data_IF_841082641183
#
_entry.id   IF_841082641183
#
_cell.length_a   1.000
_cell.length_b   1.000
_cell.length_c   1.000
_cell.angle_alpha   90.00
_cell.angle_beta   90.00
_cell.angle_gamma   90.00
#
_symmetry.space_group_name_H-M   'P 1'
#
loop_
_entity.id
_entity.type
_entity.pdbx_description
1 polymer ?
#
# COMPACT_ATOMS: atom_id res chain seq x y z
N UNK A 1 3.88 33.75 16.74
CA UNK A 1 4.55 32.21 17.11
C UNK A 1 5.29 31.66 15.68
N UNK A 2 6.67 31.72 15.53
CA UNK A 2 7.28 31.63 14.44
C UNK A 2 7.01 29.81 14.08
N UNK A 3 6.29 29.15 13.25
CA UNK A 3 6.87 28.03 13.32
C UNK A 3 7.85 27.35 12.41
N UNK A 4 8.84 26.93 13.89
CA UNK A 4 9.86 26.15 13.71
C UNK A 4 9.62 24.91 12.54
N UNK A 5 9.68 25.46 11.22
CA UNK A 5 9.70 24.33 10.47
C UNK A 5 10.98 23.89 10.48
N UNK A 6 11.16 22.69 11.46
CA UNK A 6 12.11 21.79 11.30
C UNK A 6 11.89 20.14 10.20
N UNK A 7 13.25 20.63 9.50
CA UNK A 7 13.77 20.01 8.23
C UNK A 7 13.43 18.36 8.64
N UNK A 8 12.78 17.82 7.55
CA UNK A 8 12.18 16.46 7.86
C UNK A 8 13.20 15.64 8.11
N UNK A 9 12.57 14.98 9.26
CA UNK A 9 14.18 13.71 9.85
C UNK A 9 14.62 13.06 8.79
N UNK A 10 16.23 13.09 8.22
CA UNK A 10 16.97 12.32 7.66
C UNK A 10 16.92 11.21 7.92
N UNK A 11 16.50 10.05 7.27
CA UNK A 11 16.32 9.03 7.22
C UNK A 11 17.79 8.01 7.37
N UNK A 12 18.65 7.81 8.40
CA UNK A 12 19.90 7.68 8.35
C UNK A 12 20.43 8.76 9.43
N UNK A 13 19.21 8.55 10.65
CA UNK A 13 19.37 9.64 11.73
C UNK A 13 20.23 8.30 12.85
N UNK A 14 21.96 8.55 12.69
CA UNK A 14 22.70 8.34 13.44
C UNK A 14 22.40 8.51 14.77
N UNK A 15 22.46 7.03 15.14
CA UNK A 15 21.22 6.76 16.57
C UNK A 15 22.70 6.75 17.73
N UNK A 16 23.04 7.71 17.35
CA UNK A 16 24.95 7.46 18.37
C UNK A 16 25.04 8.58 19.82
N UNK A 17 23.88 9.66 19.78
CA UNK A 17 23.92 10.21 21.04
C UNK A 17 22.30 10.11 21.66
N UNK A 18 21.57 11.18 21.22
CA UNK A 18 20.14 10.74 22.35
C UNK A 18 19.39 9.41 22.04
N UNK A 19 19.85 8.55 21.24
CA UNK A 19 19.34 7.19 21.05
C UNK A 19 19.81 6.48 21.92
N UNK A 20 20.97 6.86 22.97
CA UNK A 20 21.86 5.67 23.55
C UNK A 20 20.71 5.71 24.87
N UNK A 21 20.43 7.05 25.19
CA UNK A 21 19.72 6.96 26.80
C UNK A 21 18.36 5.85 26.25
N UNK A 22 17.86 6.14 25.55
CA UNK A 22 16.86 5.38 24.86
C UNK A 22 17.01 4.51 25.00
N UNK A 23 17.98 3.54 24.69
CA UNK A 23 18.41 2.22 24.05
C UNK A 23 18.57 1.88 25.32
N UNK A 24 19.47 2.50 26.27
CA UNK A 24 19.52 1.97 27.69
C UNK A 24 18.74 1.30 28.64
N UNK A 25 17.34 2.19 28.61
CA UNK A 25 16.27 2.16 29.48
C UNK A 25 14.73 0.68 28.51
N UNK A 26 15.26 0.63 26.90
CA UNK A 26 14.61 -0.64 26.88
C UNK A 26 15.23 -1.73 27.14
N UNK A 27 14.07 -2.87 27.56
CA UNK A 27 14.79 -4.23 27.38
C UNK A 27 15.37 -4.95 26.74
N UNK A 28 16.27 -6.25 27.14
CA UNK A 28 17.45 -6.76 26.17
C UNK A 28 16.80 -7.81 25.67
N UNK A 29 15.68 -8.75 26.28
CA UNK A 29 14.81 -9.75 25.87
C UNK A 29 13.99 -9.26 25.06
N UNK A 30 13.15 -10.43 23.79
CA UNK A 30 12.22 -10.08 23.24
C UNK A 30 10.86 -9.80 23.80
N UNK A 31 10.43 -10.08 24.42
CA UNK A 31 9.22 -10.24 25.55
C UNK A 31 8.86 -9.11 25.97
N UNK A 32 10.23 -8.59 26.40
CA UNK A 32 10.33 -7.21 27.20
C UNK A 32 10.15 -6.45 26.00
N UNK A 33 10.69 -6.37 25.23
CA UNK A 33 10.94 -5.80 24.00
C UNK A 33 9.23 -5.37 23.05
N UNK A 34 8.92 -6.31 23.11
CA UNK A 34 7.34 -6.29 22.31
C UNK A 34 5.76 -5.20 23.25
N UNK A 35 6.23 -6.08 24.96
CA UNK A 35 5.93 -5.13 25.87
C UNK A 35 5.77 -3.78 25.86
N UNK A 36 6.98 -2.99 25.36
CA UNK A 36 7.77 -1.48 25.51
C UNK A 36 7.05 -1.60 24.17
N UNK A 37 6.80 -1.99 23.04
CA UNK A 37 6.07 -1.72 21.78
C UNK A 37 4.97 -1.24 22.18
N UNK A 38 4.14 -2.30 23.03
CA UNK A 38 2.75 -1.97 23.45
C UNK A 38 2.90 -0.86 24.14
N UNK A 39 3.54 -0.51 24.87
CA UNK A 39 3.52 0.71 25.66
C UNK A 39 3.57 1.74 24.78
N UNK A 40 4.51 2.38 23.92
CA UNK A 40 4.53 2.97 23.19
C UNK A 40 3.62 3.39 22.24
N UNK A 41 3.08 2.36 21.92
CA UNK A 41 1.72 2.66 21.08
C UNK A 41 0.94 3.55 21.62
N UNK A 42 0.35 2.66 23.14
CA UNK A 42 -0.55 3.51 23.92
C UNK A 42 -0.24 5.29 24.40
N UNK A 43 1.17 5.32 24.33
CA UNK A 43 2.08 6.45 24.77
C UNK A 43 1.72 7.53 23.39
N UNK A 44 1.78 7.23 21.94
CA UNK A 44 1.41 7.99 20.67
C UNK A 44 0.25 8.33 20.76
N UNK A 45 -0.53 7.28 20.74
CA UNK A 45 -2.16 7.73 21.32
C UNK A 45 -2.53 8.37 22.31
N UNK A 46 -2.38 8.03 22.73
CA UNK A 46 -2.48 9.14 24.41
C UNK A 46 -1.91 10.88 24.08
N UNK A 47 -0.45 10.52 23.33
CA UNK A 47 0.25 11.63 23.35
C UNK A 47 -0.97 13.02 21.97
N UNK A 48 -1.12 12.30 20.78
CA UNK A 48 -2.42 12.38 20.09
C UNK A 48 -3.30 12.84 20.46
N UNK A 49 -4.17 12.38 21.10
CA UNK A 49 -5.20 12.55 22.06
C UNK A 49 -5.14 13.88 22.68
N UNK A 50 -3.84 14.37 23.51
CA UNK A 50 -3.63 15.48 23.94
C UNK A 50 -3.24 16.69 23.00
N UNK A 51 -3.28 16.33 21.53
CA UNK A 51 -2.75 17.35 20.78
C UNK A 51 -1.42 18.05 20.64
N UNK A 52 -0.50 16.59 21.55
CA UNK A 52 0.54 16.83 21.65
C UNK A 52 1.52 16.03 21.05
N UNK A 53 2.04 16.97 19.87
CA UNK A 53 2.58 16.85 18.79
C UNK A 53 4.42 16.17 19.35
N UNK A 54 4.84 17.31 20.31
CA UNK A 54 6.16 16.31 20.41
C UNK A 54 6.22 15.19 21.24
N UNK A 55 5.27 15.22 22.17
CA UNK A 55 5.48 13.55 23.14
C UNK A 55 5.10 12.92 21.71
N UNK A 56 4.11 12.91 21.06
CA UNK A 56 3.66 11.78 19.99
C UNK A 56 5.25 11.56 19.09
N UNK A 57 5.88 12.50 18.42
CA UNK A 57 7.13 11.97 17.93
C UNK A 57 8.21 11.41 18.95
N UNK A 58 8.13 11.95 20.56
CA UNK A 58 9.08 10.95 21.02
C UNK A 58 8.72 9.67 21.83
N UNK A 59 7.08 9.43 21.63
CA UNK A 59 6.87 7.91 21.66
C UNK A 59 7.16 7.04 20.55
N UNK A 60 7.00 8.11 19.30
CA UNK A 60 7.49 7.66 18.03
C UNK A 60 8.62 6.42 18.11
N UNK A 61 9.57 7.96 18.31
CA UNK A 61 11.00 7.07 18.48
C UNK A 61 11.40 6.31 19.15
N UNK A 62 10.83 6.03 20.54
CA UNK A 62 10.83 4.99 21.13
C UNK A 62 10.73 3.64 20.77
N UNK A 63 9.22 3.67 19.44
CA UNK A 63 8.97 2.64 19.01
C UNK A 63 9.25 2.36 18.39
N UNK A 64 9.99 3.11 17.27
CA UNK A 64 11.35 2.92 16.01
C UNK A 64 12.55 2.15 16.47
N UNK A 65 12.87 2.74 18.12
CA UNK A 65 13.98 2.05 18.73
C UNK A 65 13.75 0.87 18.95
N UNK A 66 12.58 0.40 19.37
CA UNK A 66 12.56 -0.89 19.67
C UNK A 66 12.73 -1.94 19.07
N UNK A 67 12.30 -1.35 17.26
CA UNK A 67 12.64 -2.05 16.30
C UNK A 67 13.99 -1.84 15.91
N UNK A 68 14.68 -1.28 15.79
CA UNK A 68 16.14 -1.03 15.47
C UNK A 68 16.76 -2.03 16.41
N UNK A 69 16.12 -2.18 17.94
CA UNK A 69 17.29 -2.99 18.74
C UNK A 69 16.65 -4.45 18.76
N UNK A 70 15.58 -4.93 18.53
CA UNK A 70 14.93 -6.18 17.95
C UNK A 70 14.99 -6.60 16.43
N UNK A 71 16.05 -5.66 15.97
CA UNK A 71 16.76 -6.15 14.24
C UNK A 71 18.00 -6.33 14.53
N UNK A 72 18.60 -6.45 15.89
CA UNK A 72 19.58 -6.25 15.83
C UNK A 72 20.73 -5.12 15.49
N UNK A 73 20.00 -4.29 16.06
CA UNK A 73 21.03 -2.93 15.60
C UNK A 73 20.82 -2.48 14.41
N UNK A 74 19.78 -2.26 13.78
CA UNK A 74 19.88 -1.77 12.45
C UNK A 74 18.42 -1.69 11.91
N UNK A 75 18.15 -0.47 10.91
CA UNK A 75 16.66 -0.56 10.14
C UNK A 75 16.89 -1.48 9.08
N UNK A 76 17.91 -1.90 8.44
CA UNK A 76 18.06 -2.71 7.11
C UNK A 76 17.19 -3.95 7.22
N UNK A 77 16.31 -4.15 6.50
CA UNK A 77 15.28 -5.52 6.22
C UNK A 77 14.64 -5.60 7.33
N UNK A 78 14.35 -4.94 7.74
CA UNK A 78 13.75 -4.66 9.43
C UNK A 78 11.95 -5.06 9.03
N UNK A 79 11.22 -4.96 7.71
CA UNK A 79 9.97 -5.38 6.78
C UNK A 79 10.24 -6.43 5.49
N UNK A 80 11.22 -6.71 6.28
CA UNK A 80 11.58 -7.54 4.85
C UNK A 80 10.58 -8.98 4.51
N UNK A 81 10.31 -9.62 5.67
CA UNK A 81 9.54 -10.72 5.85
C UNK A 81 8.65 -10.93 6.78
N UNK A 82 7.81 -11.85 7.25
CA UNK A 82 6.55 -11.56 8.16
C UNK A 82 7.68 -11.91 9.66
N UNK A 83 8.65 -12.32 9.45
CA UNK A 83 9.68 -12.86 10.77
C UNK A 83 10.40 -11.17 10.92
N UNK A 84 10.29 -10.49 10.15
CA UNK A 84 10.86 -9.44 10.14
C UNK A 84 10.65 -8.40 11.69
N UNK A 85 11.82 -7.74 12.25
CA UNK A 85 11.43 -7.75 13.63
C UNK A 85 10.13 -6.45 13.62
N UNK A 86 10.36 -5.69 12.37
CA UNK A 86 9.04 -4.43 12.88
C UNK A 86 7.83 -5.26 12.09
N UNK A 87 7.67 -6.44 11.51
CA UNK A 87 6.73 -7.44 10.95
C UNK A 87 6.01 -7.79 12.61
N UNK A 88 7.20 -8.13 12.95
CA UNK A 88 6.69 -8.96 14.11
C UNK A 88 5.83 -8.21 15.37
N UNK A 89 6.50 -6.81 15.12
CA UNK A 89 5.88 -5.95 16.60
C UNK A 89 4.55 -5.60 15.44
N UNK A 90 4.45 -5.04 14.53
CA UNK A 90 3.07 -4.74 13.96
C UNK A 90 1.83 -5.67 14.44
N UNK A 91 2.52 -6.83 14.16
CA UNK A 91 1.56 -7.84 14.26
C UNK A 91 0.76 -7.98 15.46
N UNK A 92 2.27 -7.61 16.72
CA UNK A 92 1.90 -8.02 17.97
C UNK A 92 1.26 -6.49 18.73
N UNK A 93 1.76 -5.74 18.46
CA UNK A 93 0.20 -4.54 18.41
C UNK A 93 -0.50 -3.83 17.45
N UNK A 94 -1.04 -5.31 16.59
CA UNK A 94 -2.52 -4.80 16.13
C UNK A 94 -3.34 -4.64 16.90
N UNK A 95 -4.30 -4.05 16.45
CA UNK A 95 -5.62 -3.79 17.22
C UNK A 95 -6.92 -4.79 16.35
N UNK A 96 -7.54 -5.35 17.47
CA UNK A 96 -8.73 -6.87 17.46
C UNK A 96 -9.33 -6.26 15.97
N UNK A 97 -9.64 -7.41 14.85
CA UNK A 97 -10.28 -6.89 13.39
C UNK A 97 -11.98 -6.21 14.57
N UNK A 98 -12.09 -4.84 13.85
CA UNK A 98 -13.76 -4.73 13.81
C UNK A 98 -13.54 -3.55 15.10
N UNK A 99 -12.30 -3.24 15.95
CA UNK A 99 -11.96 -2.14 16.88
C UNK A 99 -11.70 -1.24 16.04
N UNK A 100 -11.51 0.42 16.40
CA UNK A 100 -11.06 1.35 16.06
C UNK A 100 -9.25 1.24 16.59
N UNK A 101 -8.38 0.86 16.34
CA UNK A 101 -7.18 1.11 16.37
C UNK A 101 -6.33 2.11 16.89
N UNK A 102 -6.02 2.47 18.03
CA UNK A 102 -5.02 3.35 18.40
C UNK A 102 -4.10 3.90 17.21
N UNK A 103 -3.39 5.39 16.79
CA UNK A 103 -2.79 5.64 16.85
C UNK A 103 -1.45 4.90 16.66
N UNK A 104 -0.77 4.63 15.75
CA UNK A 104 0.71 3.88 15.59
C UNK A 104 0.27 1.93 15.27
N UNK A 105 -1.31 1.62 15.49
CA UNK A 105 -1.22 0.16 15.43
C UNK A 105 -1.70 0.04 14.00
N UNK A 106 -1.58 -1.37 13.70
CA UNK A 106 -1.95 -1.73 12.58
C UNK A 106 -3.64 -2.17 13.16
N UNK A 107 -4.62 -1.86 12.04
CA UNK A 107 -6.23 -2.42 12.50
C UNK A 107 -7.04 -2.64 11.06
N UNK A 108 -8.40 -2.99 11.13
CA UNK A 108 -9.44 -3.01 10.17
C UNK A 108 -10.77 -2.83 10.96
N UNK A 109 -10.97 -2.06 10.76
CA UNK A 109 -12.65 -1.04 11.53
C UNK A 109 -13.68 -0.84 9.97
N UNK A 110 -14.99 -0.99 10.35
CA UNK A 110 -16.06 -0.26 9.96
C UNK A 110 -15.94 1.53 9.86
N UNK A 111 -15.81 2.21 8.97
CA UNK A 111 -15.80 3.95 9.15
C UNK A 111 -17.27 4.26 8.42
N UNK A 112 -18.47 4.66 8.84
CA UNK A 112 -19.64 5.42 8.46
C UNK A 112 -19.65 6.80 8.12
N UNK A 113 -19.62 7.30 6.85
CA UNK A 113 -20.14 8.86 6.61
C UNK A 113 -21.08 8.88 5.95
N UNK A 114 -22.18 9.32 6.82
CA UNK A 114 -23.86 9.38 5.64
C UNK A 114 -24.48 8.35 6.24
N UNK A 115 -24.65 7.58 4.20
CA UNK A 115 -24.91 6.50 4.05
C UNK A 115 -24.14 5.58 3.35
N UNK A 116 -22.80 5.95 3.52
CA UNK A 116 -22.14 4.99 3.18
C UNK A 116 -20.78 4.48 4.30
N UNK A 117 -20.78 2.81 4.02
CA UNK A 117 -19.98 2.22 4.75
C UNK A 117 -18.70 1.44 4.25
N UNK A 118 -17.52 1.86 4.66
CA UNK A 118 -16.14 1.53 4.11
C UNK A 118 -15.90 0.57 5.04
N UNK A 119 -14.97 -0.78 4.77
CA UNK A 119 -13.98 -1.18 6.04
C UNK A 119 -12.91 -0.80 5.55
N UNK A 120 -12.18 -0.24 6.45
CA UNK A 120 -11.24 0.39 6.39
C UNK A 120 -9.86 -0.25 7.06
N UNK A 121 -8.81 -0.54 6.12
CA UNK A 121 -7.30 -0.98 6.50
C UNK A 121 -6.69 0.29 6.76
N UNK A 122 -6.19 -0.04 8.21
CA UNK A 122 -5.59 1.15 8.44
C UNK A 122 -3.85 0.62 8.89
N UNK A 123 -2.62 1.04 8.14
CA UNK A 123 -1.56 0.80 9.07
C UNK A 123 -0.81 2.21 9.36
N UNK A 124 0.17 1.97 9.99
CA UNK A 124 1.32 3.19 10.12
C UNK A 124 1.99 3.58 8.28
N UNK A 125 1.56 4.95 8.25
CA UNK A 125 2.37 5.57 6.52
C UNK A 125 4.08 4.97 6.56
N UNK A 126 4.48 5.37 5.46
CA UNK A 126 5.78 5.19 5.38
C UNK A 126 6.64 6.27 6.49
N UNK A 127 7.36 6.19 6.59
CA UNK A 127 8.23 6.89 7.65
C UNK A 127 7.85 7.38 9.29
N UNK A 128 7.69 6.34 9.76
CA UNK A 128 6.80 6.38 11.40
C UNK A 128 5.43 6.12 11.58
N UNK A 129 5.30 5.92 12.89
CA UNK A 129 3.66 5.32 13.19
C UNK A 129 2.69 7.07 13.52
N UNK A 130 3.49 8.41 13.20
CA UNK A 130 2.56 9.05 12.90
C UNK A 130 2.05 9.13 11.77
N UNK A 131 2.63 8.94 10.58
CA UNK A 131 2.02 8.53 9.50
C UNK A 131 0.94 7.73 9.37
N UNK A 132 0.06 7.88 8.36
CA UNK A 132 -1.32 7.36 7.83
C UNK A 132 -1.44 7.01 6.91
N UNK A 133 -1.62 5.35 6.62
CA UNK A 133 -2.28 5.07 5.36
C UNK A 133 -3.82 4.47 5.70
N UNK A 134 -4.76 4.85 5.01
CA UNK A 134 -5.69 4.79 5.09
C UNK A 134 -6.03 4.19 3.54
N UNK A 135 -7.11 2.70 3.80
CA UNK A 135 -7.09 1.69 2.54
C UNK A 135 -9.20 1.56 2.49
N UNK A 136 -9.64 2.20 1.91
CA UNK A 136 -11.13 2.23 1.80
C UNK A 136 -11.64 1.14 1.20
N UNK A 137 -12.35 0.34 1.62
CA UNK A 137 -13.04 -0.63 0.84
C UNK A 137 -14.47 -0.55 0.82
N UNK A 138 -15.19 -0.64 -0.17
CA UNK A 138 -16.91 -0.53 -0.24
C UNK A 138 -17.32 -1.77 0.67
N UNK A 139 -18.11 -1.37 1.78
CA UNK A 139 -18.89 -2.55 1.98
C UNK A 139 -20.58 -3.00 0.89
N UNK A 140 -21.45 -1.90 0.71
CA UNK A 140 -22.31 -1.92 -0.19
C UNK A 140 -22.18 -1.79 -1.65
N UNK A 141 -21.98 -3.06 -2.48
CA UNK A 141 -21.66 -2.77 -3.72
C UNK A 141 -22.55 -1.78 -4.76
N UNK A 142 -24.04 -1.87 -4.26
CA UNK A 142 -25.02 -1.24 -4.95
C UNK A 142 -24.95 0.07 -4.60
N UNK A 143 -24.57 0.70 -3.64
CA UNK A 143 -24.41 2.14 -3.49
C UNK A 143 -23.27 3.12 -4.09
N UNK A 144 -23.50 4.36 -4.14
CA UNK A 144 -22.02 5.55 -4.50
C UNK A 144 -21.34 5.00 -3.45
N UNK A 145 -20.16 5.63 -3.89
CA UNK A 145 -18.80 5.36 -2.94
C UNK A 145 -17.81 6.26 -3.86
N UNK A 146 -16.33 6.26 -2.77
CA UNK A 146 -15.67 7.43 -3.03
C UNK A 146 -14.56 7.25 -4.38
N UNK A 147 -14.93 6.03 -5.28
CA UNK A 147 -14.41 5.21 -6.38
C UNK A 147 -15.14 4.07 -6.94
N UNK A 148 -14.98 4.46 -8.32
CA UNK A 148 -15.89 3.21 -9.04
C UNK A 148 -14.90 2.17 -9.51
N UNK A 149 -13.80 1.77 -8.67
CA UNK A 149 -13.21 0.01 -8.51
C UNK A 149 -13.84 -0.17 -7.16
N UNK A 150 -14.75 0.53 -6.08
CA UNK A 150 -14.84 0.20 -4.76
C UNK A 150 -13.64 -0.15 -3.74
N UNK A 151 -12.37 0.86 -4.45
CA UNK A 151 -11.22 0.77 -3.24
C UNK A 151 -10.58 2.34 -3.25
N UNK A 152 -10.05 2.78 -2.48
CA UNK A 152 -9.57 4.06 -2.43
C UNK A 152 -8.33 3.96 -1.85
N UNK A 153 -7.30 4.24 -1.58
CA UNK A 153 -6.28 4.54 -0.95
C UNK A 153 -5.67 5.72 -0.11
N UNK A 154 -5.55 6.44 0.70
CA UNK A 154 -5.60 7.66 1.32
C UNK A 154 -3.77 7.67 2.05
N UNK A 155 -3.00 8.62 1.92
CA UNK A 155 -1.68 9.27 3.11
C UNK A 155 -2.40 10.14 3.77
N UNK A 156 -2.19 10.13 4.89
CA UNK A 156 -2.52 11.50 5.80
C UNK A 156 -1.44 11.12 7.20
N UNK A 157 -1.92 12.04 7.83
CA UNK A 157 -0.46 12.20 9.38
C UNK A 157 -1.68 12.13 10.48
N UNK A 158 -1.56 11.84 11.52
CA UNK A 158 -2.28 11.87 13.02
C UNK A 158 -2.49 13.23 13.40
N UNK A 159 -3.93 13.10 13.46
CA UNK A 159 -4.60 14.55 13.58
C UNK A 159 -4.45 14.24 15.11
N UNK A 160 -3.92 15.73 15.76
CA UNK A 160 -4.03 16.03 17.44
C UNK A 160 -5.49 16.05 17.61
N UNK A 161 -6.19 15.79 18.40
CA UNK A 161 -7.26 15.37 19.50
C UNK A 161 -8.29 14.71 18.75
N UNK A 162 -7.98 14.12 17.62
CA UNK A 162 -8.59 12.84 16.64
C UNK A 162 -8.20 11.32 16.85
N UNK A 163 -9.47 10.73 16.80
CA UNK A 163 -9.26 9.44 16.84
C UNK A 163 -8.77 9.03 15.23
N UNK A 164 -8.20 7.61 15.08
CA UNK A 164 -8.17 7.44 13.75
C UNK A 164 -9.72 7.12 12.97
N UNK A 165 -10.89 6.43 13.70
CA UNK A 165 -11.92 6.54 12.84
C UNK A 165 -12.42 7.99 12.92
N UNK A 166 -12.64 9.38 13.63
CA UNK A 166 -12.97 10.69 13.24
C UNK A 166 -11.96 10.89 11.69
N UNK A 167 -10.50 10.80 11.82
CA UNK A 167 -10.04 10.72 10.85
C UNK A 167 -10.43 10.61 9.65
N UNK A 168 -10.44 9.12 9.90
CA UNK A 168 -11.20 7.49 8.61
C UNK A 168 -12.78 8.69 8.01
N UNK A 169 -13.42 9.08 8.90
CA UNK A 169 -14.89 9.41 8.23
C UNK A 169 -14.54 11.24 7.73
N UNK A 170 -13.49 11.55 8.31
CA UNK A 170 -13.82 12.95 7.92
C UNK A 170 -12.97 13.11 6.37
N UNK A 171 -12.22 11.84 6.20
CA UNK A 171 -11.40 12.10 4.82
C UNK A 171 -12.68 11.25 3.64
N UNK A 172 -13.62 10.08 4.41
CA UNK A 172 -14.75 10.04 3.57
C UNK A 172 -15.27 10.63 3.14
N UNK A 173 -15.96 11.62 4.22
CA UNK A 173 -16.92 12.66 3.74
C UNK A 173 -16.24 13.81 3.00
N UNK A 174 -15.33 14.35 2.37
CA UNK A 174 -14.50 15.09 2.28
C UNK A 174 -14.10 14.53 0.84
N UNK A 175 -14.21 13.71 0.48
CA UNK A 175 -13.67 12.65 -0.46
C UNK A 175 -15.49 12.37 -1.50
N UNK A 176 -16.17 12.15 -0.57
CA UNK A 176 -17.73 11.79 -1.15
C UNK A 176 -18.22 13.80 -1.80
N UNK A 177 -18.00 14.99 -1.10
CA UNK A 177 -18.33 15.93 -0.84
C UNK A 177 -17.45 16.38 -2.41
N UNK A 178 -16.38 16.04 -3.03
CA UNK A 178 -15.46 16.28 -4.32
C UNK A 178 -16.28 15.33 -5.19
N UNK A 179 -16.96 14.90 -5.33
CA UNK A 179 -17.84 14.21 -6.29
C UNK A 179 -19.24 15.03 -6.48
N UNK A 180 -19.06 15.82 -7.58
CA UNK A 180 -20.21 16.07 -8.51
C UNK A 180 -21.24 15.22 -8.51
N UNK A 181 -21.05 14.08 -8.81
CA UNK A 181 -22.36 12.89 -8.90
C UNK A 181 -22.11 11.75 -8.39
N UNK A 182 -22.78 11.25 -7.59
CA UNK A 182 -22.69 10.02 -7.19
C UNK A 182 -21.78 8.97 -7.88
N UNK A 183 -20.72 8.47 -7.39
CA UNK A 183 -19.93 7.18 -8.25
C UNK A 183 -20.09 5.91 -7.84
N UNK A 184 -20.75 5.19 -8.65
CA UNK A 184 -21.60 3.91 -8.67
C UNK A 184 -20.05 2.91 -8.96
N UNK A 185 -19.59 1.92 -8.08
CA UNK A 185 -18.81 0.71 -8.79
C UNK A 185 -19.29 0.33 -10.10
N UNK A 186 -17.99 -0.16 -10.90
CA UNK A 186 -18.50 -0.57 -12.26
C UNK A 186 -18.50 -1.91 -12.19
N UNK A 187 -19.15 -2.60 -13.09
CA UNK A 187 -20.15 -3.50 -13.06
C UNK A 187 -18.69 -5.22 -13.11
N UNK A 188 -17.98 -4.98 -13.62
CA UNK A 188 -16.82 -5.86 -13.63
C UNK A 188 -15.95 -6.03 -12.19
N UNK A 189 -15.51 -4.49 -11.42
CA UNK A 189 -14.93 -4.31 -10.05
C UNK A 189 -16.52 -4.93 -9.04
N UNK A 190 -17.58 -4.50 -9.60
CA UNK A 190 -18.79 -5.04 -8.56
C UNK A 190 -18.50 -6.83 -8.28
N UNK A 191 -18.52 -7.52 -9.68
CA UNK A 191 -18.72 -8.81 -9.79
C UNK A 191 -17.65 -9.60 -9.25
N UNK A 192 -16.61 -8.62 -9.33
CA UNK A 192 -15.23 -9.34 -8.41
C UNK A 192 -15.79 -9.16 -7.44
N UNK A 193 -15.93 -8.14 -6.61
CA UNK A 193 -16.24 -7.64 -4.95
C UNK A 193 -17.30 -8.20 -4.79
N UNK A 194 -17.89 -8.80 -5.28
CA UNK A 194 -19.26 -10.06 -4.74
C UNK A 194 -18.55 -10.95 -4.63
N UNK A 195 -18.05 -11.87 -5.65
CA UNK A 195 -17.27 -13.49 -4.79
C UNK A 195 -16.13 -12.79 -3.79
N UNK A 196 -15.80 -11.62 -3.37
CA UNK A 196 -14.57 -11.74 -2.05
C UNK A 196 -15.50 -11.37 -1.15
N UNK A 197 -15.56 -12.41 -0.31
CA UNK A 197 -16.47 -12.46 0.91
C UNK A 197 -15.17 -11.17 1.93
N UNK A 198 -16.42 -10.95 2.64
CA UNK A 198 -15.69 -9.58 3.34
C UNK A 198 -15.63 -10.69 5.15
N UNK A 199 -14.55 -9.78 5.69
CA UNK A 199 -13.93 -10.43 7.05
C UNK A 199 -15.52 -11.03 8.03
N UNK A 200 -15.35 -12.15 8.04
CA UNK A 200 -16.54 -12.34 9.45
C UNK A 200 -16.55 -11.75 9.93
N UNK A 201 -16.08 -10.86 10.77
CA UNK A 201 -16.49 -9.75 12.03
C UNK A 201 -17.60 -8.90 11.19
N UNK A 202 -17.69 -8.53 9.98
CA UNK A 202 -18.92 -7.70 9.23
C UNK A 202 -20.22 -8.83 9.26
N UNK A 203 -20.47 -10.45 9.30
CA UNK A 203 -21.26 -11.13 9.38
C UNK A 203 -22.72 -10.06 9.75
N UNK A 204 -22.30 -9.87 10.89
CA UNK A 204 -23.55 -9.49 11.89
C UNK A 204 -23.81 -8.15 11.72
N UNK A 205 -23.44 -7.06 10.30
CA UNK A 205 -23.84 -5.76 10.16
C UNK A 205 -25.47 -5.48 10.00
N UNK A 206 -26.08 -4.35 11.19
CA UNK A 206 -27.65 -3.75 10.45
C UNK A 206 -27.29 -2.54 10.35
N UNK A 207 -28.36 -2.28 8.40
CA UNK A 207 -28.54 -3.88 7.82
C UNK A 207 -27.05 -4.43 7.13
N UNK A 208 -27.15 -5.66 6.34
CA UNK A 208 -26.81 -6.45 6.71
C UNK A 208 -25.65 -5.69 4.93
N UNK A 209 -24.55 -6.26 4.79
CA UNK A 209 -23.59 -5.65 3.79
C UNK A 209 -24.28 -6.06 2.10
N UNK A 210 -24.30 -4.94 1.28
CA UNK A 210 -25.56 -5.25 0.23
C UNK A 210 -23.91 -5.65 -0.73
N UNK A 211 -23.75 -6.94 -1.14
CA UNK A 211 -22.62 -7.30 -2.18
C UNK A 211 -23.13 -8.37 -2.97
N UNK A 212 -24.50 -7.91 -3.92
CA UNK A 212 -25.35 -8.64 -5.35
C UNK A 212 -23.91 -8.15 -6.31
N UNK A 213 -23.69 -8.78 -7.31
CA UNK A 213 -22.85 -8.52 -8.61
C UNK A 213 -23.96 -7.59 -9.31
N UNK A 214 -23.22 -7.21 -10.45
CA UNK A 214 -23.68 -6.54 -11.41
C UNK A 214 -24.43 -7.40 -12.63
N UNK A 215 -23.62 -7.88 -12.83
CA UNK A 215 -23.69 -9.28 -13.73
C UNK A 215 -24.20 -10.74 -13.27
N UNK A 216 -25.53 -10.56 -13.60
CA UNK A 216 -26.40 -12.35 -12.90
C UNK A 216 -26.46 -13.05 -14.01
N UNK A 217 -25.62 -14.07 -13.93
CA UNK A 217 -25.41 -15.35 -14.66
C UNK A 217 -26.23 -16.21 -14.40
N UNK A 218 -27.54 -16.17 -15.59
CA UNK A 218 -28.38 -17.21 -15.62
C UNK A 218 -27.91 -18.59 -16.25
N UNK A 219 -27.92 -19.68 -15.22
CA UNK A 219 -27.46 -20.94 -15.46
C UNK A 219 -28.64 -21.22 -17.09
N UNK A 220 -28.31 -22.31 -17.94
CA UNK A 220 -29.11 -22.93 -18.93
C UNK A 220 -30.30 -23.40 -17.89
N UNK A 221 -31.67 -23.32 -18.99
CA UNK A 221 -32.62 -23.72 -18.16
C UNK A 221 -33.37 -23.07 -17.34
N UNK A 222 -32.58 -21.56 -17.12
CA UNK A 222 -33.39 -20.80 -16.18
C UNK A 222 -33.30 -19.06 -16.91
N UNK A 223 -34.40 -19.08 -16.28
CA UNK A 223 -34.06 -17.62 -16.95
C UNK A 223 -34.83 -16.41 -15.84
N UNK A 224 -34.17 -15.48 -15.68
CA UNK A 224 -34.26 -14.16 -14.78
C UNK A 224 -35.97 -13.50 -15.10
N UNK A 225 -36.51 -12.80 -14.11
CA UNK A 225 -38.10 -12.43 -14.66
C UNK A 225 -38.22 -11.66 -13.13
N UNK A 226 -38.31 -10.53 -14.12
CA UNK A 226 -39.05 -8.91 -13.07
C UNK A 226 -40.79 -9.15 -13.15
N UNK A 227 -40.79 -8.83 -11.91
CA UNK A 227 -42.13 -9.11 -11.69
C UNK A 227 -42.94 -8.14 -10.49
N UNK A 228 -43.88 -7.61 -10.86
CA UNK A 228 -44.14 -6.45 -10.09
C UNK A 228 -45.76 -6.71 -9.69
N UNK A 229 -45.46 -6.95 -7.83
CA UNK A 229 -46.37 -7.82 -7.59
C UNK A 229 -47.47 -6.65 -6.32
N UNK A 230 -48.72 -6.64 -6.14
CA UNK A 230 -49.03 -5.97 -4.79
C UNK A 230 -48.58 -6.19 -3.60
N UNK A 231 -48.55 -5.43 -2.36
CA UNK A 231 -47.38 -5.57 -1.57
C UNK A 231 -47.87 -6.89 -0.92
N UNK A 232 -49.24 -7.32 -0.42
CA UNK A 232 -49.74 -8.33 0.21
C UNK A 232 -48.90 -10.26 -0.62
N UNK A 233 -48.85 -10.11 -1.71
CA UNK A 233 -48.21 -11.09 -2.61
C UNK A 233 -46.37 -11.19 -2.67
N UNK A 234 -46.28 -9.70 -2.50
CA UNK A 234 -44.49 -10.05 -2.23
C UNK A 234 -43.65 -11.40 -1.74
N UNK A 235 -43.97 -11.82 -1.33
CA UNK A 235 -43.97 -13.01 -0.14
C UNK A 235 -44.31 -13.99 -1.01
N UNK A 236 -44.82 -14.26 -2.32
CA UNK A 236 -44.37 -15.43 -3.12
C UNK A 236 -43.51 -15.40 -4.14
N UNK A 237 -43.15 -14.09 -4.31
CA UNK A 237 -41.84 -13.74 -5.28
C UNK A 237 -40.74 -14.28 -4.74
N UNK A 238 -41.25 -13.76 -3.24
CA UNK A 238 -39.54 -14.14 -2.28
C UNK A 238 -39.28 -15.67 -2.02
N UNK A 239 -40.66 -16.30 -2.08
CA UNK A 239 -40.67 -17.91 -1.44
C UNK A 239 -40.30 -18.37 -3.10
N UNK A 240 -40.59 -17.77 -4.17
CA UNK A 240 -39.66 -18.43 -5.74
C UNK A 240 -38.38 -18.41 -5.40
N UNK A 241 -38.04 -16.86 -5.25
CA UNK A 241 -36.66 -16.91 -5.59
C UNK A 241 -36.06 -17.75 -4.90
N UNK A 242 -36.08 -17.74 -3.11
CA UNK A 242 -35.67 -18.58 -2.20
C UNK A 242 -35.48 -20.45 -3.00
N UNK A 243 -36.46 -20.39 -3.81
CA UNK A 243 -36.26 -22.24 -4.18
C UNK A 243 -35.33 -21.78 -5.60
N UNK A 244 -35.78 -20.75 -6.00
CA UNK A 244 -34.71 -20.66 -7.41
C UNK A 244 -33.35 -20.61 -6.95
N UNK A 245 -33.37 -20.11 -6.12
CA UNK A 245 -31.87 -19.86 -5.71
C UNK A 245 -30.64 -21.20 -5.30
N UNK A 246 -31.39 -21.71 -4.68
CA UNK A 246 -31.34 -23.74 -4.29
C UNK A 246 -31.09 -24.39 -5.74
N UNK A 247 -31.39 -24.28 -6.48
CA UNK A 247 -31.98 -25.00 -8.32
C UNK A 247 -30.73 -24.50 -8.88
N UNK A 248 -30.45 -23.19 -8.74
CA UNK A 248 -29.46 -22.08 -9.93
C UNK A 248 -28.27 -22.52 -8.82
N UNK A 249 -27.99 -22.58 -7.55
CA UNK A 249 -26.80 -23.06 -6.70
C UNK A 249 -26.22 -24.59 -7.15
N UNK A 250 -27.22 -25.42 -6.82
CA UNK A 250 -27.12 -27.01 -7.54
C UNK A 250 -26.70 -26.99 -8.87
N UNK A 251 -27.46 -26.18 -9.79
CA UNK A 251 -27.10 -26.54 -11.28
C UNK A 251 -25.53 -25.80 -11.39
N UNK A 252 -25.03 -24.80 -11.13
CA UNK A 252 -23.81 -24.12 -11.12
C UNK A 252 -22.84 -24.84 -10.35
N UNK A 253 -22.94 -25.70 -9.46
CA UNK A 253 -22.07 -27.04 -8.76
C UNK A 253 -21.94 -28.10 -9.46
N UNK A 254 -22.76 -28.76 -10.18
CA UNK A 254 -22.97 -29.74 -11.23
C UNK A 254 -22.42 -29.32 -12.18
N UNK A 255 -22.25 -28.00 -12.96
CA UNK A 255 -21.45 -27.55 -14.46
C UNK A 255 -20.20 -27.71 -13.77
N UNK A 256 -19.95 -26.88 -12.34
CA UNK A 256 -18.27 -27.14 -11.94
C UNK A 256 -17.87 -28.84 -11.88
N UNK A 257 -18.56 -29.26 -11.23
CA UNK A 257 -17.76 -31.15 -11.57
C UNK A 257 -18.14 -31.87 -12.65
N UNK A 258 -18.89 -31.12 -13.35
CA UNK A 258 -18.72 -31.71 -14.94
C UNK A 258 -17.39 -31.44 -15.79
N UNK A 259 -16.93 -29.87 -15.41
CA UNK A 259 -15.63 -28.95 -15.98
C UNK A 259 -14.58 -29.75 -15.53
N UNK A 260 -14.50 -30.14 -13.79
CA UNK A 260 -13.31 -31.18 -13.76
C UNK A 260 -13.10 -32.24 -14.26
N UNK A 261 -14.60 -32.96 -14.04
CA UNK A 261 -14.19 -34.43 -15.10
C UNK A 261 -13.46 -34.46 -16.45
N UNK A 262 -14.43 -33.24 -17.35
CA UNK A 262 -14.12 -33.61 -18.95
C UNK A 262 -12.75 -32.90 -18.97
N UNK A 263 -12.05 -32.36 -17.93
CA UNK A 263 -10.59 -31.77 -17.62
C UNK A 263 -9.57 -33.34 -17.52
N UNK A 264 -10.19 -34.29 -17.32
CA UNK A 264 -9.37 -35.43 -16.49
C UNK A 264 -9.09 -36.90 -17.39
N UNK A 265 -9.37 -36.60 -18.49
CA UNK A 265 -8.60 -37.80 -19.94
C UNK A 265 -7.52 -36.91 -20.13
N UNK A 266 -6.57 -38.13 -19.89
CA UNK A 266 -5.22 -38.27 -20.57
C UNK A 266 -4.07 -37.12 -20.44
N UNK A 267 -3.65 -36.77 -19.48
CA UNK A 267 -2.49 -35.60 -19.22
C UNK A 267 -1.32 -36.64 -18.98
N UNK A 268 -0.04 -37.28 -19.53
CA UNK A 268 0.85 -37.54 -20.07
C UNK A 268 1.66 -37.42 -18.70
N UNK A 269 2.62 -38.86 -18.14
CA UNK A 269 2.97 -38.37 -16.78
C UNK A 269 4.69 -37.62 -16.72
N UNK A 270 4.37 -36.77 -17.53
CA UNK A 270 5.88 -36.12 -17.42
C UNK A 270 5.51 -34.64 -17.59
N UNK A 271 4.83 -33.69 -16.19
CA UNK A 271 5.57 -32.75 -15.78
C UNK A 271 4.58 -32.50 -14.23
N UNK A 272 5.76 -32.80 -13.31
CA UNK A 272 5.55 -32.41 -12.09
C UNK A 272 6.30 -31.06 -12.39
N UNK A 273 6.36 -30.37 -11.03
CA UNK A 273 7.11 -28.43 -11.37
C UNK A 273 5.75 -27.88 -11.92
N UNK A 274 5.45 -26.74 -11.73
CA UNK A 274 5.90 -25.60 -10.75
C UNK A 274 4.75 -24.84 -10.09
N UNK A 275 4.48 -25.22 -8.50
CA UNK A 275 4.14 -24.18 -8.11
C UNK A 275 4.86 -22.97 -7.16
N UNK A 276 4.53 -22.08 -8.03
CA UNK A 276 4.68 -20.71 -7.79
C UNK A 276 5.15 -20.10 -6.47
N UNK A 277 6.36 -20.62 -5.80
CA UNK A 277 6.86 -19.71 -4.50
C UNK A 277 7.50 -18.54 -5.00
N UNK A 278 6.73 -17.57 -4.36
CA UNK A 278 7.65 -15.95 -4.46
C UNK A 278 8.47 -16.08 -3.18
N UNK A 279 9.86 -16.38 -3.71
CA UNK A 279 10.98 -16.41 -2.76
C UNK A 279 11.45 -15.44 -3.27
N UNK A 280 12.09 -13.94 -2.71
CA UNK A 280 13.15 -13.58 -3.15
C UNK A 280 14.49 -14.25 -2.35
N UNK A 281 15.26 -14.39 -3.30
CA UNK A 281 16.63 -15.20 -3.47
C UNK A 281 17.46 -14.02 -3.14
N UNK A 282 17.76 -14.43 -1.73
CA UNK A 282 19.26 -13.24 -1.29
C UNK A 282 20.38 -13.70 -1.85
N UNK A 283 21.04 -12.62 -2.45
CA UNK A 283 22.52 -12.86 -2.73
C UNK A 283 23.73 -13.41 -1.15
N UNK A 284 23.98 -14.10 -1.11
CA UNK A 284 25.60 -14.19 -0.14
C UNK A 284 26.82 -13.86 -0.79
N UNK A 285 27.43 -13.03 -0.67
CA UNK A 285 29.28 -12.95 -0.61
C UNK A 285 29.35 -13.91 0.44
N UNK A 286 30.22 -15.07 0.33
CA UNK A 286 31.15 -15.21 0.71
C UNK A 286 32.32 -16.11 0.11
N UNK A 287 33.17 -15.83 -0.05
CA UNK A 287 34.59 -16.11 0.31
C UNK A 287 35.83 -16.78 -1.38
N UNK A 288 36.58 -16.12 -1.37
CA UNK A 288 37.71 -16.54 -2.22
C UNK A 288 38.44 -17.39 -2.18
N UNK A 289 39.03 -18.72 -2.41
CA UNK A 289 40.22 -19.63 -2.15
C UNK A 289 41.34 -19.37 -3.85
N UNK A 290 41.72 -19.49 -3.28
CA UNK A 290 43.44 -19.45 -4.19
C UNK A 290 43.51 -20.34 -5.22
N UNK A 291 43.57 -20.57 -6.15
CA UNK A 291 44.68 -21.25 -7.15
C UNK A 291 44.08 -22.32 -8.22
N UNK A 292 44.95 -22.83 -8.91
CA UNK A 292 45.56 -21.72 -10.62
C UNK A 292 45.59 -22.54 -11.48
N UNK A 293 45.91 -21.72 -12.69
CA UNK A 293 46.01 -21.51 -13.91
C UNK A 293 45.53 -22.71 -14.98
N UNK A 294 45.48 -21.87 -16.17
CA UNK A 294 44.91 -22.32 -17.63
C UNK A 294 45.71 -23.31 -18.27
N UNK A 295 45.58 -23.94 -19.62
CA UNK A 295 44.68 -23.25 -20.67
C UNK A 295 44.21 -24.00 -21.54
N UNK A 296 43.51 -23.31 -22.91
CA UNK A 296 43.34 -23.87 -23.73
C UNK A 296 42.16 -24.64 -24.85
N UNK A 297 41.05 -24.02 -25.41
CA UNK A 297 40.45 -24.15 -26.90
C UNK A 297 39.29 -24.99 -27.16
N UNK A 298 38.80 -23.97 -27.86
CA UNK A 298 37.79 -24.51 -28.76
C UNK A 298 36.20 -24.70 -28.66
N UNK A 299 35.57 -23.88 -29.29
CA UNK A 299 34.26 -23.46 -29.27
C UNK A 299 34.18 -24.49 -30.92
N UNK A 300 33.23 -24.47 -31.38
CA UNK A 300 31.68 -24.01 -31.82
C UNK A 300 30.23 -25.13 -31.50
N UNK A 301 28.88 -24.20 -31.74
CA UNK A 301 27.94 -24.45 -32.54
C UNK A 301 26.79 -24.59 -32.14
N UNK A 302 25.33 -23.56 -31.89
CA UNK A 302 24.39 -23.54 -32.33
C UNK A 302 23.30 -23.93 -31.09
N UNK A 303 22.12 -23.37 -30.50
CA UNK A 303 21.72 -22.34 -30.83
C UNK A 303 20.48 -21.89 -30.65
N UNK A 304 20.17 -21.32 -30.19
CA UNK A 304 18.58 -20.39 -29.61
C UNK A 304 18.06 -18.96 -29.54
N UNK A 305 17.41 -18.59 -29.97
CA UNK A 305 16.59 -17.55 -30.62
C UNK A 305 16.64 -16.59 -29.45
N UNK A 306 17.43 -15.02 -30.63
CA UNK A 306 17.06 -14.06 -29.99
C UNK A 306 16.05 -13.14 -30.16
N UNK A 307 15.74 -12.53 -29.23
CA UNK A 307 14.86 -11.58 -28.88
C UNK A 307 15.73 -10.06 -28.92
N UNK A 308 16.18 -9.40 -29.19
CA UNK A 308 16.31 -8.29 -29.28
C UNK A 308 16.38 -6.74 -28.11
N UNK A 309 17.81 -6.98 -27.54
CA UNK A 309 18.03 -5.57 -27.31
C UNK A 309 19.11 -4.81 -27.99
N UNK A 310 18.23 -3.43 -28.67
CA UNK A 310 18.92 -2.60 -29.30
C UNK A 310 19.93 -2.37 -28.96
N UNK A 311 21.54 -2.27 -29.46
CA UNK A 311 22.58 -1.61 -29.09
C UNK A 311 22.44 -0.54 -29.66
N UNK A 312 22.71 0.47 -29.03
CA UNK A 312 23.12 1.88 -29.43
C UNK A 312 24.46 1.77 -29.15
N UNK A 313 25.23 1.41 -30.71
CA UNK A 313 26.62 2.03 -30.97
C UNK A 313 27.08 3.13 -30.45
N UNK A 314 28.63 2.67 -30.11
CA UNK A 314 29.69 3.95 -29.92
C UNK A 314 29.68 5.32 -29.55
N UNK A 315 29.59 5.44 -28.37
CA UNK A 315 30.37 6.78 -27.99
C UNK A 315 31.32 6.06 -26.81
N UNK A 316 32.54 6.87 -27.30
CA UNK A 316 33.96 6.24 -26.47
C UNK A 316 33.96 6.49 -24.96
N UNK A 317 34.73 6.18 -24.34
CA UNK A 317 35.17 6.14 -22.95
C UNK A 317 34.88 7.69 -22.81
N UNK A 318 34.05 8.43 -22.33
CA UNK A 318 33.63 10.19 -21.77
C UNK A 318 33.23 9.54 -20.67
N UNK A 319 34.42 9.99 -19.43
CA UNK A 319 34.10 9.73 -17.83
C UNK A 319 33.03 9.34 -17.62
N UNK A 320 32.97 8.48 -16.92
CA UNK A 320 31.63 8.07 -15.96
C UNK A 320 31.64 8.92 -14.40
N UNK A 321 31.76 10.04 -14.72
CA UNK A 321 31.77 10.51 -13.14
C UNK A 321 30.79 10.21 -12.96
N UNK A 322 30.65 9.57 -12.12
CA UNK A 322 29.90 9.10 -11.38
C UNK A 322 28.83 9.56 -10.62
N UNK A 323 27.69 10.12 -11.11
CA UNK A 323 26.43 10.74 -10.79
C UNK A 323 26.11 10.49 -9.07
N UNK A 324 26.73 11.92 -8.36
CA UNK A 324 26.59 11.66 -7.08
C UNK A 324 25.56 12.73 -6.52
N UNK A 325 24.69 12.62 -6.41
CA UNK A 325 23.35 13.00 -6.12
C UNK A 325 23.46 13.89 -4.62
N UNK A 326 23.17 14.96 -4.26
CA UNK A 326 23.03 15.99 -3.39
C UNK A 326 21.48 17.01 -3.34
N UNK A 327 21.55 17.18 -2.47
CA UNK A 327 20.27 17.56 -2.40
C UNK A 327 19.89 19.41 -2.72
N UNK A 328 19.23 19.97 -3.20
CA UNK A 328 19.29 20.66 -4.42
C UNK A 328 19.45 20.73 -5.47
N UNK A 329 20.08 19.74 -5.80
CA UNK A 329 20.49 19.51 -7.25
C UNK A 329 19.04 19.63 -8.08
N UNK A 330 19.02 20.26 -9.48
CA UNK A 330 18.83 20.27 -10.26
C UNK A 330 18.89 18.90 -11.72
N UNK A 331 17.89 17.87 -11.62
CA UNK A 331 17.78 16.95 -12.38
C UNK A 331 16.58 16.52 -13.64
N UNK A 332 16.97 16.02 -14.90
CA UNK A 332 16.53 15.74 -15.75
C UNK A 332 15.88 14.16 -15.45
N UNK A 333 14.82 13.76 -15.54
CA UNK A 333 14.17 12.12 -15.31
C UNK A 333 15.03 12.01 -17.01
N UNK A 334 15.33 10.57 -16.24
CA UNK A 334 15.73 10.29 -18.30
C UNK A 334 15.26 8.51 -18.66
N UNK A 335 14.66 7.98 -17.26
CA UNK A 335 14.01 6.87 -17.45
C UNK A 335 12.90 6.54 -16.23
N UNK A 336 12.09 5.84 -16.18
CA UNK A 336 11.08 5.40 -15.54
C UNK A 336 10.87 3.80 -14.94
N UNK A 337 10.28 3.49 -14.37
CA UNK A 337 10.43 1.77 -14.08
C UNK A 337 9.30 1.34 -14.64
N UNK A 338 7.87 1.89 -14.84
CA UNK A 338 7.13 1.80 -15.63
C UNK A 338 6.27 2.43 -16.73
N UNK A 339 6.20 1.57 -18.02
CA UNK A 339 5.37 2.81 -19.06
C UNK A 339 4.64 3.76 -18.43
N UNK A 340 3.72 3.41 -17.65
CA UNK A 340 2.58 4.52 -17.37
C UNK A 340 3.11 6.17 -17.20
N UNK A 341 4.28 6.50 -16.89
CA UNK A 341 4.98 7.13 -16.09
C UNK A 341 5.88 7.62 -17.32
N UNK A 342 5.85 7.32 -18.84
CA UNK A 342 7.12 7.91 -19.89
C UNK A 342 6.38 9.22 -19.83
N UNK A 343 5.51 9.51 -19.87
CA UNK A 343 5.31 10.76 -19.80
C UNK A 343 6.04 11.82 -19.21
N UNK A 344 6.64 11.44 -17.78
CA UNK A 344 7.37 12.30 -16.81
C UNK A 344 8.65 12.12 -17.56
N UNK A 345 9.46 11.42 -18.52
CA UNK A 345 10.93 11.57 -18.92
C UNK A 345 10.57 12.84 -19.30
N UNK A 346 12.10 13.63 -19.18
CA UNK A 346 12.40 15.24 -19.52
C UNK A 346 11.91 15.71 -18.71
N UNK A 347 10.97 15.98 -17.62
CA UNK A 347 11.02 16.67 -16.27
C UNK A 347 11.87 16.83 -15.95
N UNK A 348 11.94 18.05 -15.29
CA UNK A 348 12.92 18.46 -14.29
C UNK A 348 12.20 18.59 -13.13
N UNK A 349 13.22 18.29 -12.04
CA UNK A 349 12.79 17.47 -10.65
C UNK A 349 14.32 18.10 -9.92
N UNK A 350 13.96 18.42 -8.32
CA UNK A 350 15.11 18.95 -7.74
C UNK A 350 14.95 17.82 -6.27
N UNK A 351 16.49 17.17 -6.61
CA UNK A 351 16.64 16.66 -5.40
C UNK A 351 16.32 17.03 -3.52
N UNK A 352 15.47 16.36 -2.97
CA UNK A 352 14.94 16.69 -2.00
C UNK A 352 15.94 15.93 -0.27
N UNK A 353 15.95 14.90 -0.71
CA UNK A 353 16.94 13.56 0.03
C UNK A 353 17.82 12.97 -0.85
N UNK A 354 18.49 11.76 -0.51
CA UNK A 354 19.11 10.96 -1.09
C UNK A 354 19.62 9.87 -0.07
N UNK A 355 19.16 9.26 -0.91
CA UNK A 355 19.63 7.40 0.53
C UNK A 355 20.52 6.78 -0.84
N UNK A 356 22.12 7.11 -0.14
CA UNK A 356 23.49 6.34 -0.75
C UNK A 356 22.92 4.93 -1.07
N UNK A 357 22.69 4.23 0.37
CA UNK A 357 22.58 2.88 0.56
C UNK A 357 21.36 2.13 -0.20
N UNK A 358 20.40 3.17 -1.20
CA UNK A 358 19.53 2.17 -1.98
C UNK A 358 19.97 2.68 -3.21
N UNK A 359 20.43 3.01 -3.72
CA UNK A 359 20.90 4.23 -4.91
C UNK A 359 19.63 5.19 -5.18
N UNK A 360 19.02 5.63 -4.17
CA UNK A 360 17.52 6.30 -4.47
C UNK A 360 17.74 7.57 -4.28
N UNK A 361 17.00 8.04 -4.61
CA UNK A 361 16.57 10.01 -3.77
C UNK A 361 15.34 10.62 -4.24
N UNK A 362 14.55 11.57 -3.37
CA UNK A 362 13.27 11.57 -3.52
C UNK A 362 13.78 13.00 -3.75
N UNK A 363 12.85 13.78 -4.81
CA UNK A 363 12.88 14.92 -5.62
C UNK A 363 11.28 15.25 -5.78
N UNK A 364 11.39 16.47 -5.98
CA UNK A 364 9.64 17.30 -6.58
C UNK A 364 10.33 17.62 -7.63
N UNK A 365 9.14 18.11 -8.23
CA UNK A 365 8.79 19.06 -9.71
C UNK A 365 9.42 20.51 -9.33
N UNK A 366 10.55 20.84 -10.71
CA UNK A 366 11.17 21.96 -10.71
C UNK A 366 10.44 22.79 -11.39
N UNK A 367 9.04 23.18 -10.81
CA UNK A 367 8.08 23.93 -11.18
C UNK A 367 7.70 24.95 -9.89
N UNK A 368 7.36 26.13 -10.19
CA UNK A 368 7.22 27.70 -9.29
C UNK A 368 6.12 27.36 -8.85
N UNK A 369 6.09 27.81 -7.27
CA UNK A 369 4.94 27.88 -6.35
C UNK A 369 3.66 28.75 -7.21
N UNK A 370 2.67 28.04 -7.16
CA UNK A 370 1.14 28.82 -7.60
C UNK A 370 0.29 29.46 -7.17
N UNK A 371 -0.44 30.55 -6.78
CA UNK A 371 -0.91 31.23 -6.36
C UNK A 371 -2.39 31.61 -7.19
N UNK A 372 -3.24 31.15 -5.87
CA UNK A 372 -4.55 31.67 -6.62
C UNK A 372 -5.10 32.66 -5.25
N UNK A 373 -6.29 33.79 -5.55
CA UNK A 373 -6.82 34.68 -4.98
C UNK A 373 -8.41 33.19 -4.28
N UNK A 374 -8.89 33.08 -2.91
CA UNK A 374 -9.51 33.01 -2.74
C UNK A 374 -10.95 33.97 -2.18
N UNK A 375 -11.89 33.34 -1.99
CA UNK A 375 -13.40 34.14 -2.32
C UNK A 375 -13.15 35.17 -1.43
N UNK A 376 -12.17 35.32 -0.40
CA UNK A 376 -12.37 36.39 0.16
C UNK A 376 -11.10 37.16 0.14
N UNK A 377 -10.83 37.31 -0.92
CA UNK A 377 -9.75 38.12 -1.68
C UNK A 377 -8.52 38.26 -1.15
N UNK A 378 -7.95 36.41 -0.71
CA UNK A 378 -6.55 36.64 0.02
C UNK A 378 -5.92 35.37 -1.20
N UNK A 379 -4.84 36.09 -1.35
CA UNK A 379 -3.67 35.19 -1.87
C UNK A 379 -3.27 34.01 -1.18
N UNK A 380 -3.77 32.77 -1.41
CA UNK A 380 -3.31 31.03 -1.15
C UNK A 380 -2.70 30.53 -2.32
N UNK A 381 -1.56 29.72 -1.66
CA UNK A 381 -1.34 28.68 -2.36
C UNK A 381 -1.99 28.29 -3.22
N UNK A 382 -2.10 27.98 -4.40
CA UNK A 382 -2.65 27.22 -5.24
C UNK A 382 -1.93 25.61 -5.95
N UNK A 383 -0.74 25.53 -6.13
CA UNK A 383 0.22 24.04 -5.99
C UNK A 383 1.93 25.20 -5.85
N UNK A 384 2.00 23.88 -4.76
CA UNK A 384 3.26 23.85 -4.58
C UNK A 384 4.35 22.97 -4.76
N UNK A 385 4.53 22.47 -6.00
CA UNK A 385 5.56 21.56 -6.02
C UNK A 385 6.25 20.40 -5.08
N UNK A 386 6.88 21.10 -3.97
CA UNK A 386 7.82 21.06 -2.93
C UNK A 386 6.54 20.10 -1.98
N UNK A 387 5.48 19.95 -1.63
CA UNK A 387 4.41 19.46 -1.17
C UNK A 387 4.25 17.58 -2.15
N UNK A 388 4.51 17.26 -2.86
CA UNK A 388 4.48 16.56 -3.80
C UNK A 388 6.25 15.76 -4.02
N UNK A 389 6.56 14.60 -3.37
CA UNK A 389 7.84 14.28 -3.55
C UNK A 389 7.67 12.66 -4.35
N UNK A 390 8.34 12.48 -5.18
CA UNK A 390 8.42 11.26 -6.03
C UNK A 390 10.11 10.95 -5.86
N UNK A 391 9.81 9.55 -5.94
CA UNK A 391 11.35 8.58 -5.30
C UNK A 391 11.70 8.17 -6.96
N UNK A 392 12.98 8.32 -7.03
CA UNK A 392 13.94 7.77 -8.14
C UNK A 392 15.25 7.43 -8.41
N UNK A 393 15.31 6.34 -9.03
CA UNK A 393 17.04 5.76 -9.15
C UNK A 393 18.07 6.67 -9.46
N UNK A 394 19.37 6.80 -9.11
CA UNK A 394 20.56 7.41 -9.42
C UNK A 394 20.78 7.19 -10.54
N UNK A 395 20.23 6.11 -11.81
CA UNK A 395 20.25 6.04 -12.97
C UNK A 395 19.11 5.94 -13.89
N UNK A 396 18.23 7.14 -13.01
CA UNK A 396 16.98 7.40 -13.37
C UNK A 396 17.62 8.70 -13.65
N UNK A 397 18.35 9.41 -13.20
CA UNK A 397 18.51 11.00 -13.37
C UNK A 397 19.85 11.42 -13.91
N UNK A 398 19.36 12.40 -14.49
CA UNK A 398 20.36 13.50 -15.47
C UNK A 398 20.65 14.61 -14.34
N UNK A 399 22.02 14.90 -14.45
CA UNK A 399 22.19 16.43 -13.45
C UNK A 399 21.92 16.88 -15.00
N UNK A 400 21.30 18.52 -14.24
CA UNK A 400 21.38 19.64 -15.45
C UNK A 400 22.48 20.72 -14.69
N UNK A 401 23.49 20.65 -14.90
CA UNK A 401 24.16 21.90 -15.18
C UNK A 401 23.98 23.16 -15.73
#
# INVERSE_FOLDING_TARGET
MAKRTKQPAQTGQDWSAPAAELLAELPADRDGLLAAAVAAVVEIDAAVMRGDGAAAELAGDRYEAIIWKLNGGTNFGCMADDEAAGRVIERHCAAVPGDVPLWGQRGQFLAVAGDVRALVEYEAGYGGPLNAHFQFHAVDLDRPFISATGYRSHFDTARGCMTVDEVARGILTAMLAEKKRPVLIEANYRDRLADAPLPDWLAGLVPPARREPATVTIPPGFVLVDVVLPAHKAFIARRWAAEAAGKVKAARAARSNAKGKAGGRERDPASAETAMRCSTAKADDCKAEAGPVSPEATMPGAGEASCSTARNGDAGPADLVEFTPAPGQRCEIVSVHHPVFAKEIGKRVIIVKVHPDTRQVWAHDDRPVTYKTNRAGRRVVDSDPSCIQSIYGFDQLRLIT
#
